data_IF_032351694299
#
_entry.id   IF_032351694299
#
_cell.length_a   1.000
_cell.length_b   1.000
_cell.length_c   1.000
_cell.angle_alpha   90.00
_cell.angle_beta   90.00
_cell.angle_gamma   90.00
#
_symmetry.space_group_name_H-M   'P 1'
#
loop_
_entity.id
_entity.type
_entity.pdbx_description
1 polymer ?
#
# COMPACT_ATOMS: atom_id res chain seq x y z
N UNK A 1 -5.35 5.16 20.67
CA UNK A 1 -4.85 4.21 19.50
C UNK A 1 -5.35 4.08 18.76
N UNK A 2 -5.18 4.00 17.45
CA UNK A 2 -6.55 3.64 16.37
C UNK A 2 -6.80 1.97 16.46
N UNK A 3 -7.42 1.89 16.47
CA UNK A 3 -8.66 0.39 16.24
C UNK A 3 -8.46 -0.03 15.29
N UNK A 4 -8.04 -1.22 14.72
CA UNK A 4 -8.36 -1.87 13.58
C UNK A 4 -9.40 -2.16 13.17
N UNK A 5 -10.71 -1.70 13.73
CA UNK A 5 -12.22 -2.28 13.66
C UNK A 5 -12.95 -0.26 13.59
N UNK A 6 -12.15 0.00 13.87
CA UNK A 6 -12.77 1.66 13.83
C UNK A 6 -12.48 1.95 12.31
N UNK A 7 -10.96 1.69 11.69
CA UNK A 7 -10.56 1.82 10.45
C UNK A 7 -11.23 1.08 9.39
N UNK A 8 -11.47 -0.49 9.78
CA UNK A 8 -12.27 -1.01 8.84
C UNK A 8 -13.85 0.00 8.70
N UNK A 9 -14.71 0.11 9.83
CA UNK A 9 -15.78 0.43 9.89
C UNK A 9 -15.97 2.06 9.28
N UNK A 10 -15.05 2.61 9.17
CA UNK A 10 -14.65 4.26 8.44
C UNK A 10 -14.77 3.79 6.72
N UNK A 11 -13.67 2.50 6.45
CA UNK A 11 -13.61 2.30 5.06
C UNK A 11 -14.93 1.91 4.54
N UNK A 12 -15.41 1.23 5.23
CA UNK A 12 -16.45 0.24 4.66
C UNK A 12 -17.64 1.25 4.21
N UNK A 13 -17.75 2.17 5.23
CA UNK A 13 -19.03 3.82 4.58
C UNK A 13 -18.61 4.56 3.60
N UNK A 14 -17.58 4.71 3.30
CA UNK A 14 -16.85 5.48 2.04
C UNK A 14 -16.53 4.27 0.88
N UNK A 15 -16.62 3.23 1.02
CA UNK A 15 -16.59 2.55 -0.81
C UNK A 15 -17.73 2.76 -1.10
N UNK A 16 -18.82 2.71 -1.24
CA UNK A 16 -19.95 2.75 -2.41
C UNK A 16 -19.26 4.10 -2.89
N UNK A 17 -18.93 5.64 -2.24
CA UNK A 17 -19.05 6.49 -3.47
C UNK A 17 -17.27 6.98 -3.28
N UNK A 18 -16.24 5.67 -3.22
CA UNK A 18 -15.02 6.22 -3.08
C UNK A 18 -13.87 6.46 -4.54
N UNK A 19 -14.72 5.55 -5.13
CA UNK A 19 -14.13 5.86 -7.16
C UNK A 19 -14.65 7.18 -7.50
N UNK A 20 -16.13 7.76 -6.92
CA UNK A 20 -16.40 8.74 -7.53
C UNK A 20 -15.89 10.50 -7.50
N UNK A 21 -15.19 10.20 -6.39
CA UNK A 21 -14.33 11.46 -6.10
C UNK A 21 -12.47 11.31 -6.05
N UNK A 22 -12.22 10.02 -6.66
CA UNK A 22 -10.85 9.75 -6.60
C UNK A 22 -10.22 10.60 -8.26
N UNK A 23 -9.02 11.36 -7.52
CA UNK A 23 -8.21 11.81 -8.38
C UNK A 23 -6.84 11.42 -8.70
N UNK A 24 -6.78 10.60 -9.86
CA UNK A 24 -5.30 10.03 -9.65
C UNK A 24 -4.25 11.13 -10.36
N UNK A 25 -2.85 10.90 -10.37
CA UNK A 25 -2.01 11.63 -10.77
C UNK A 25 -0.90 10.66 -11.24
N UNK A 26 -1.35 10.25 -12.53
CA UNK A 26 -0.64 8.73 -13.48
C UNK A 26 0.90 9.42 -13.58
N UNK A 27 1.66 10.31 -13.55
CA UNK A 27 2.61 11.11 -13.32
C UNK A 27 3.52 10.37 -12.35
N UNK A 28 2.56 10.75 -11.24
CA UNK A 28 3.09 10.30 -9.70
C UNK A 28 3.17 8.63 -9.51
N UNK A 29 1.92 8.19 -10.10
CA UNK A 29 1.89 6.79 -9.51
C UNK A 29 2.79 5.79 -10.96
N UNK A 30 3.42 6.27 -11.61
CA UNK A 30 4.22 6.11 -13.04
C UNK A 30 5.34 5.57 -12.01
N UNK A 31 6.02 6.54 -11.18
CA UNK A 31 7.19 7.36 -10.75
C UNK A 31 7.27 6.56 -9.71
N UNK A 32 6.39 5.81 -8.88
CA UNK A 32 6.33 5.55 -7.19
C UNK A 32 6.21 3.86 -8.03
N UNK A 33 5.40 3.42 -9.24
CA UNK A 33 5.60 2.15 -9.70
C UNK A 33 7.07 1.58 -10.01
N UNK A 34 7.55 2.70 -10.75
CA UNK A 34 9.34 2.73 -11.17
C UNK A 34 9.90 2.41 -10.07
N UNK A 35 10.24 3.43 -9.13
CA UNK A 35 11.18 3.16 -7.95
C UNK A 35 10.51 1.86 -7.22
N UNK A 36 9.36 1.53 -7.34
CA UNK A 36 9.03 0.34 -6.22
C UNK A 36 9.44 -1.07 -7.24
N UNK A 37 10.14 -0.82 -8.56
CA UNK A 37 10.37 -1.50 -9.53
C UNK A 37 9.22 -2.59 -9.97
N UNK A 38 8.05 -2.35 -10.25
CA UNK A 38 6.97 -2.93 -10.14
C UNK A 38 7.01 -3.13 -12.33
N UNK A 39 6.88 -4.43 -12.67
CA UNK A 39 7.77 -4.27 -13.90
C UNK A 39 7.19 -5.99 -14.53
N UNK A 40 7.30 -6.10 -15.73
CA UNK A 40 6.55 -7.21 -16.49
C UNK A 40 7.51 -8.97 -15.49
N UNK A 41 6.24 -9.92 -15.37
CA UNK A 41 7.18 -10.75 -14.59
C UNK A 41 7.39 -11.11 -13.38
N UNK A 42 6.99 -9.77 -12.88
CA UNK A 42 7.30 -9.73 -11.25
C UNK A 42 5.60 -10.23 -10.67
N UNK A 43 5.74 -10.25 -9.06
CA UNK A 43 4.48 -10.94 -8.47
C UNK A 43 4.79 -9.81 -7.31
N UNK A 44 3.48 -9.23 -6.83
CA UNK A 44 2.69 -8.22 -6.24
C UNK A 44 2.23 -8.18 -4.85
N UNK A 45 2.50 -7.62 -3.83
CA UNK A 45 1.88 -7.55 -2.62
C UNK A 45 1.33 -6.04 -2.38
N UNK A 46 0.12 -6.29 -2.99
CA UNK A 46 -0.89 -4.66 -2.41
C UNK A 46 -1.05 -4.50 -1.19
N UNK A 47 -0.99 -3.62 0.14
CA UNK A 47 -1.13 -3.66 0.90
C UNK A 47 -2.21 -2.71 1.35
N UNK A 48 -3.60 -2.74 1.88
CA UNK A 48 -4.70 -1.89 1.68
C UNK A 48 -5.00 -1.43 1.00
N UNK A 49 -5.19 -2.02 -0.53
CA UNK A 49 -5.80 -2.03 -1.97
C UNK A 49 -7.00 -0.92 -2.60
N UNK A 50 -7.67 -0.82 -1.11
CA UNK A 50 -9.16 0.10 -1.26
C UNK A 50 -9.85 -1.00 -2.26
N UNK A 51 -10.67 -0.29 -3.17
CA UNK A 51 -11.05 -0.62 -4.28
C UNK A 51 -10.24 -1.04 -5.22
N UNK A 52 -8.84 -1.32 -5.55
CA UNK A 52 -7.96 -1.48 -6.61
C UNK A 52 -7.35 -0.17 -7.57
N UNK A 53 -7.25 0.81 -6.53
CA UNK A 53 -6.49 1.92 -7.47
C UNK A 53 -5.59 1.50 -8.03
N UNK A 54 -4.56 0.64 -7.85
CA UNK A 54 -3.39 0.74 -8.65
C UNK A 54 -3.46 -0.39 -9.89
N UNK A 55 -4.45 -1.30 -9.89
CA UNK A 55 -4.60 -2.72 -10.20
C UNK A 55 -4.35 -2.62 -12.23
N UNK A 56 -4.75 -1.51 -12.83
CA UNK A 56 -4.86 -0.96 -14.11
C UNK A 56 -3.50 -0.75 -14.52
N UNK A 57 -2.96 -0.47 -13.41
CA UNK A 57 -0.97 0.32 -13.25
C UNK A 57 0.00 -1.22 -13.89
N UNK A 58 -0.37 -2.38 -12.76
CA UNK A 58 -0.15 -3.39 -12.66
C UNK A 58 -0.36 -4.46 -13.63
N UNK A 59 -1.55 -4.59 -14.50
CA UNK A 59 -1.95 -5.31 -15.30
C UNK A 59 -1.14 -4.70 -16.65
N UNK A 60 -1.10 -3.08 -16.81
CA UNK A 60 -0.48 -2.66 -18.20
C UNK A 60 0.84 -2.75 -17.75
N UNK A 61 1.66 -2.85 -16.96
CA UNK A 61 3.00 -3.12 -16.48
C UNK A 61 3.53 -4.89 -16.40
N UNK A 62 2.38 -5.74 -17.01
CA UNK A 62 2.89 -6.93 -17.10
C UNK A 62 3.27 -8.00 -15.61
N UNK A 63 2.71 -7.37 -14.49
CA UNK A 63 2.83 -7.80 -13.51
C UNK A 63 2.66 -9.42 -13.48
N UNK A 64 3.00 -10.65 -12.91
CA UNK A 64 3.00 -11.98 -13.67
C UNK A 64 1.40 -12.51 -12.77
N UNK A 65 1.69 -12.03 -11.22
CA UNK A 65 0.75 -11.97 -10.21
C UNK A 65 0.45 -10.54 -9.48
N UNK A 66 -0.52 -10.44 -8.91
CA UNK A 66 -0.51 -9.46 -7.69
C UNK A 66 -1.62 -10.53 -6.67
N UNK A 67 -1.34 -10.43 -5.76
CA UNK A 67 -2.20 -10.34 -4.07
C UNK A 67 -2.56 -9.35 -3.79
N UNK A 68 -3.76 -8.45 -3.73
CA UNK A 68 -4.32 -7.29 -3.20
C UNK A 68 -5.16 -7.84 -1.89
N UNK A 69 -4.88 -6.93 -0.55
CA UNK A 69 -5.69 -7.36 0.74
C UNK A 69 -5.89 -5.95 0.73
N UNK A 70 -7.45 -5.96 1.31
CA UNK A 70 -8.06 -4.98 2.56
C UNK A 70 -8.98 -5.42 3.52
N UNK A 71 -8.51 -4.76 4.86
CA UNK A 71 -9.24 -5.39 5.55
C UNK A 71 -10.77 -4.65 5.60
N UNK A 72 -11.01 -3.81 4.71
CA UNK A 72 -12.57 -3.82 4.63
C UNK A 72 -13.36 -4.61 3.84
N UNK A 73 -13.76 -5.00 3.69
CA UNK A 73 -15.18 -5.94 3.55
C UNK A 73 -15.53 -5.05 1.82
N UNK A 74 -16.00 -3.72 2.06
CA UNK A 74 -16.98 -3.09 1.34
C UNK A 74 -15.89 -3.01 -0.14
N UNK A 75 -14.48 -2.35 0.66
CA UNK A 75 -13.69 -1.92 -0.39
C UNK A 75 -12.75 -3.21 -1.43
N UNK A 76 -12.90 -4.54 -0.83
CA UNK A 76 -12.50 -5.63 -0.76
C UNK A 76 -13.44 -6.13 -2.11
N UNK A 77 -14.72 -5.86 -1.94
CA UNK A 77 -15.48 -6.32 -3.08
C UNK A 77 -15.58 -5.47 -4.05
N UNK A 78 -15.69 -4.17 -4.21
CA UNK A 78 -15.01 -3.45 -5.09
C UNK A 78 -13.95 -3.67 -6.20
N UNK A 79 -13.06 -4.52 -5.32
CA UNK A 79 -11.55 -4.74 -5.60
C UNK A 79 -12.05 -6.01 -6.53
N UNK A 80 -12.66 -7.17 -6.31
CA UNK A 80 -13.04 -8.25 -6.74
C UNK A 80 -13.36 -7.74 -8.17
N UNK A 81 -14.61 -7.17 -8.23
CA UNK A 81 -14.90 -6.42 -9.67
C UNK A 81 -14.37 -6.18 -10.82
N UNK A 82 -13.21 -5.34 -10.05
CA UNK A 82 -12.29 -4.66 -11.32
C UNK A 82 -11.01 -5.48 -11.07
N UNK A 83 -10.96 -6.61 -10.29
CA UNK A 83 -10.13 -7.68 -10.75
C UNK A 83 -10.34 -8.94 -11.62
N UNK A 84 -11.31 -8.61 -12.28
CA UNK A 84 -12.28 -9.95 -13.06
C UNK A 84 -11.78 -9.74 -14.09
N UNK A 85 -10.85 -10.94 -14.83
CA UNK A 85 -10.08 -11.40 -16.12
C UNK A 85 -8.63 -11.12 -15.61
N UNK A 86 -8.44 -10.31 -14.87
CA UNK A 86 -6.99 -9.97 -14.59
C UNK A 86 -6.28 -11.75 -14.08
N UNK A 87 -5.14 -11.54 -13.88
CA UNK A 87 -4.05 -12.26 -12.97
C UNK A 87 -3.96 -11.40 -11.05
N UNK A 88 -5.32 -10.53 -10.65
CA UNK A 88 -4.95 -10.03 -9.31
C UNK A 88 -5.92 -10.81 -8.57
N UNK A 89 -5.51 -11.47 -7.23
CA UNK A 89 -6.22 -12.10 -6.74
C UNK A 89 -6.72 -11.02 -5.22
N UNK A 90 -7.74 -10.62 -4.97
CA UNK A 90 -8.32 -10.12 -3.72
C UNK A 90 -8.71 -10.74 -2.66
N UNK A 91 -7.91 -10.59 -1.44
CA UNK A 91 -8.03 -11.04 -0.28
C UNK A 91 -8.93 -9.89 0.78
N UNK A 92 -9.99 -10.62 1.33
CA UNK A 92 -10.15 -9.67 2.85
C UNK A 92 -9.92 -9.90 3.69
N UNK A 93 -8.86 -9.24 3.91
CA UNK A 93 -8.13 -9.80 5.62
C UNK A 93 -7.44 -8.77 6.23
N UNK A 94 -6.77 -8.90 7.05
CA UNK A 94 -5.69 -8.34 8.08
C UNK A 94 -4.50 -8.64 7.37
N UNK A 95 -3.08 -8.02 6.77
CA UNK A 95 -2.10 -8.38 5.87
C UNK A 95 -1.12 -9.03 7.20
N UNK A 96 -1.06 -8.99 8.45
CA UNK A 96 -0.92 -8.88 9.17
C UNK A 96 -0.94 -10.28 9.78
N UNK A 97 -2.55 -11.03 9.61
CA UNK A 97 -2.67 -12.16 10.04
C UNK A 97 -2.93 -13.41 8.63
N UNK A 98 -3.37 -12.63 7.89
CA UNK A 98 -3.53 -13.50 6.73
C UNK A 98 -3.06 -14.45 6.30
N UNK A 99 -3.00 -15.79 5.93
CA UNK A 99 -2.71 -17.20 5.99
C UNK A 99 -2.57 -16.87 4.03
N UNK A 100 -3.74 -16.48 3.85
CA UNK A 100 -3.99 -16.51 2.21
C UNK A 100 -2.80 -15.64 1.21
N UNK A 101 -2.64 -14.77 2.03
CA UNK A 101 -1.65 -13.77 1.83
C UNK A 101 0.14 -14.17 2.00
N UNK A 102 0.65 -14.75 2.85
CA UNK A 102 1.56 -15.50 3.21
C UNK A 102 1.69 -17.08 2.48
N UNK A 103 0.66 -17.57 2.06
CA UNK A 103 0.90 -19.00 1.37
C UNK A 103 0.69 -18.74 -0.04
N UNK A 104 1.12 -17.22 -0.30
CA UNK A 104 0.99 -16.35 -1.77
C UNK A 104 2.58 -15.96 -2.31
N UNK A 105 3.05 -15.93 -1.33
CA UNK A 105 4.63 -15.05 -1.44
C UNK A 105 5.31 -16.67 -1.38
N UNK A 106 6.71 -15.90 -1.32
CA UNK A 106 6.80 -14.33 -1.48
C UNK A 106 7.20 -13.61 -2.36
N UNK A 107 7.07 -12.33 -2.05
CA UNK A 107 6.87 -11.05 -3.08
C UNK A 107 8.46 -10.41 -3.81
N UNK A 108 8.32 -9.87 -5.29
CA UNK A 108 9.16 -9.24 -5.74
C UNK A 108 8.70 -7.70 -5.20
N UNK A 109 8.06 -7.74 -4.93
CA UNK A 109 7.20 -6.36 -4.81
C UNK A 109 6.13 -5.89 -3.56
N UNK A 110 6.74 -5.65 -2.21
CA UNK A 110 5.28 -5.25 -1.49
C UNK A 110 4.80 -3.67 -1.52
N UNK A 111 3.98 -3.10 -1.91
CA UNK A 111 3.65 -2.00 -1.89
C UNK A 111 2.53 -1.78 -0.77
N UNK A 112 2.51 -0.43 -0.63
CA UNK A 112 1.32 0.28 0.46
C UNK A 112 1.17 1.47 0.11
N UNK A 113 0.34 1.69 -0.18
CA UNK A 113 -0.16 3.08 -1.28
C UNK A 113 -1.54 4.01 -0.80
N UNK A 114 -1.19 5.00 -0.29
CA UNK A 114 -1.89 5.89 0.37
C UNK A 114 -2.59 5.55 1.46
N UNK A 115 -2.17 4.74 2.33
CA UNK A 115 -2.91 3.74 3.15
C UNK A 115 -2.31 3.77 4.54
N UNK A 116 -0.57 4.03 4.68
CA UNK A 116 0.19 3.89 5.90
C UNK A 116 0.07 4.30 6.93
N UNK A 117 -0.42 5.48 6.91
CA UNK A 117 -1.34 6.79 8.55
C UNK A 117 -2.16 5.66 9.24
N UNK A 118 -2.85 4.68 8.36
CA UNK A 118 -4.06 4.18 8.78
C UNK A 118 -3.65 2.63 9.83
N UNK A 119 -2.27 2.20 10.15
CA UNK A 119 -1.46 1.34 10.65
C UNK A 119 -1.56 1.66 11.80
N UNK A 120 -2.01 0.90 12.83
CA UNK A 120 -1.88 1.14 14.51
C UNK A 120 -0.46 0.89 15.36
N UNK A 121 0.25 -0.20 14.10
CA UNK A 121 1.62 0.05 14.87
C UNK A 121 2.11 -0.30 13.30
N UNK A 122 3.24 0.99 12.83
CA UNK A 122 3.76 1.20 11.65
C UNK A 122 5.07 0.68 11.60
N UNK A 123 5.66 -0.10 12.84
CA UNK A 123 6.58 -0.97 12.99
C UNK A 123 6.77 -1.96 13.10
N UNK A 124 5.47 -2.46 13.86
CA UNK A 124 4.93 -3.77 13.44
C UNK A 124 4.66 -4.30 11.86
N UNK A 125 4.13 -3.18 11.79
CA UNK A 125 3.58 -3.91 10.01
C UNK A 125 4.76 -3.65 9.08
N UNK A 126 5.84 -2.86 9.11
CA UNK A 126 6.86 -2.57 8.77
C UNK A 126 7.62 -4.43 8.21
N UNK A 127 8.21 -4.44 10.22
CA UNK A 127 8.25 -6.16 10.12
C UNK A 127 7.69 -6.79 9.46
N UNK A 128 6.55 -6.62 9.59
CA UNK A 128 5.81 -8.41 9.10
C UNK A 128 6.01 -7.87 7.43
N UNK A 129 5.91 -7.02 6.37
CA UNK A 129 5.83 -6.65 5.19
C UNK A 129 7.09 -7.13 4.76
N UNK A 130 8.25 -6.90 5.74
CA UNK A 130 9.50 -6.90 4.88
C UNK A 130 9.95 -8.36 5.06
N UNK A 131 9.14 -9.09 6.12
CA UNK A 131 8.95 -10.78 5.67
C UNK A 131 8.52 -11.26 4.45
N UNK A 132 7.26 -10.59 3.90
CA UNK A 132 6.84 -11.01 2.93
C UNK A 132 7.72 -11.15 2.02
N UNK A 133 9.16 -9.86 1.59
CA UNK A 133 9.59 -9.61 0.69
C UNK A 133 10.98 -10.82 0.22
N UNK A 134 10.53 -10.92 -0.61
CA UNK A 134 11.70 -12.10 -1.45
C UNK A 134 13.28 -11.59 -1.11
N UNK A 135 14.11 -11.82 -0.77
CA UNK A 135 15.49 -11.33 -1.21
C UNK A 135 15.78 -10.90 -2.83
N UNK A 136 16.43 -9.56 -2.60
CA UNK A 136 16.36 -8.99 -3.75
C UNK A 136 15.16 -8.04 -4.40
N UNK A 137 13.95 -8.08 -3.40
CA UNK A 137 12.52 -8.04 -3.65
C UNK A 137 12.79 -5.75 -2.89
N UNK A 138 11.58 -6.14 -2.85
CA UNK A 138 11.22 -4.37 -2.65
C UNK A 138 10.09 -3.79 -1.52
N UNK A 139 10.15 -3.18 -0.57
CA UNK A 139 9.09 -2.85 -0.15
C UNK A 139 9.11 -1.60 -0.01
N UNK A 140 8.09 -0.49 -0.44
CA UNK A 140 7.41 0.74 -1.24
C UNK A 140 6.17 1.38 -0.12
N UNK A 141 6.92 2.18 0.77
CA UNK A 141 5.52 2.77 1.80
C UNK A 141 5.72 4.35 0.34
N UNK A 142 4.22 4.54 -0.22
CA UNK A 142 4.23 5.88 -1.00
C UNK A 142 2.80 6.34 -0.90
N UNK A 143 2.79 7.95 -1.17
CA UNK A 143 1.24 8.33 -1.26
C UNK A 143 1.46 9.21 -2.05
N UNK A 144 0.45 9.23 -3.26
CA UNK A 144 0.44 10.07 -4.29
C UNK A 144 -0.06 11.68 -4.20
N UNK A 145 0.44 12.06 -3.10
CA UNK A 145 0.13 13.58 -2.53
C UNK A 145 1.35 13.60 -1.42
N UNK A 146 1.78 15.12 -1.36
CA UNK A 146 2.26 15.80 -0.40
C UNK A 146 2.51 15.61 0.65
N UNK A 147 3.42 15.17 2.09
CA UNK A 147 2.96 14.95 3.45
C UNK A 147 1.65 16.02 4.19
N UNK A 148 2.60 17.50 3.83
CA UNK A 148 1.41 18.52 3.93
C UNK A 148 -0.02 18.78 3.56
N UNK A 149 -0.33 17.97 2.00
CA UNK A 149 -1.29 17.54 2.12
C UNK A 149 -2.27 17.00 2.47
N UNK A 150 -1.60 15.61 2.60
CA UNK A 150 -2.28 14.95 3.28
C UNK A 150 -2.50 14.96 4.79
N UNK A 151 -1.60 15.45 5.33
CA UNK A 151 -1.95 16.01 6.99
C UNK A 151 -3.14 17.02 7.48
N UNK A 152 -2.89 17.88 6.23
CA UNK A 152 -4.11 18.39 6.10
C UNK A 152 -5.67 17.94 5.35
N UNK A 153 -5.60 16.94 4.71
CA UNK A 153 -6.98 16.14 4.47
C UNK A 153 -7.56 15.60 5.41
N UNK A 154 -6.25 14.91 6.26
CA UNK A 154 -6.65 13.98 7.77
C UNK A 154 -6.92 14.72 8.38
N UNK A 155 -6.90 15.82 9.18
CA UNK A 155 -7.30 16.75 9.37
C UNK A 155 -9.11 16.99 9.90
N UNK A 156 -9.64 16.13 8.91
CA UNK A 156 -10.67 16.53 8.82
C UNK A 156 -11.31 15.16 9.26
N UNK A 157 -12.15 14.00 8.64
CA UNK A 157 -13.33 13.13 9.12
C UNK A 157 -12.33 11.96 9.61
N UNK A 158 -10.87 11.79 8.58
CA UNK A 158 -10.10 10.63 8.79
C UNK A 158 -9.01 10.57 9.93
N UNK A 159 -9.27 11.61 10.97
CA UNK A 159 -8.29 11.88 12.24
C UNK A 159 -8.72 10.75 12.84
N UNK A 160 -9.93 10.48 13.74
CA UNK A 160 -10.04 9.14 14.32
C UNK A 160 -9.02 8.46 14.17
N UNK A 161 -8.78 7.79 12.39
CA UNK A 161 -8.07 6.27 12.16
C UNK A 161 -7.24 6.58 11.52
N UNK A 162 -6.82 7.70 11.49
CA UNK A 162 -5.15 8.13 11.24
C UNK A 162 -3.77 8.84 12.45
N UNK A 163 -2.81 7.77 12.45
CA UNK A 163 -1.93 8.43 13.16
C UNK A 163 -1.07 9.78 12.70
N UNK A 164 -1.55 10.19 10.98
CA UNK A 164 -0.25 11.30 10.42
C UNK A 164 0.09 10.56 9.75
N UNK A 165 0.86 10.75 8.83
CA UNK A 165 1.61 10.08 8.23
C UNK A 165 2.88 10.38 8.67
N UNK A 166 4.32 9.55 9.24
CA UNK A 166 5.45 9.96 9.57
C UNK A 166 6.29 10.49 8.63
N UNK A 167 7.41 11.45 9.35
CA UNK A 167 8.66 12.08 8.67
C UNK A 167 9.35 10.31 7.99
N UNK A 168 9.83 11.21 6.43
CA UNK A 168 10.40 10.11 5.86
C UNK A 168 11.70 9.31 6.39
N UNK A 169 12.32 10.21 7.13
CA UNK A 169 13.62 9.74 7.79
C UNK A 169 12.93 9.03 9.46
N UNK A 170 12.05 9.02 9.76
CA UNK A 170 11.66 7.73 11.00
C UNK A 170 10.83 6.49 10.16
N UNK A 171 10.39 6.49 9.02
CA UNK A 171 9.96 5.28 8.10
C UNK A 171 11.26 4.84 7.75
N UNK A 172 12.13 5.46 7.05
CA UNK A 172 13.28 5.07 6.63
C UNK A 172 14.55 3.96 8.23
N UNK A 173 13.99 4.85 8.66
CA UNK A 173 14.78 4.43 10.36
C UNK A 173 14.27 2.66 10.67
N UNK A 174 12.81 2.79 10.27
CA UNK A 174 11.77 1.64 10.79
C UNK A 174 12.06 0.41 9.91
N UNK A 175 12.55 0.92 8.39
CA UNK A 175 12.57 -0.14 7.18
C UNK A 175 14.48 -0.31 7.68
N UNK A 176 15.09 0.40 7.66
CA UNK A 176 16.55 -0.01 7.70
C UNK A 176 17.15 -1.07 8.38
N UNK A 177 16.58 -1.83 9.41
CA UNK A 177 16.98 -2.99 9.61
C UNK A 177 16.59 -4.19 8.90
N UNK A 178 15.73 -3.84 8.21
CA UNK A 178 15.48 -5.40 7.08
C UNK A 178 15.73 -5.05 5.65
N UNK A 179 15.84 -3.48 5.48
CA UNK A 179 16.15 -3.15 4.21
C UNK A 179 17.40 -2.44 3.71
N UNK A 180 17.52 -2.76 2.71
CA UNK A 180 18.87 -1.46 2.25
C UNK A 180 17.66 0.14 1.61
N UNK A 181 17.61 0.51 2.52
CA UNK A 181 16.51 2.26 1.88
C UNK A 181 17.69 2.87 1.06
N UNK A 182 17.18 2.91 -0.59
CA UNK A 182 17.48 3.94 -1.39
C UNK A 182 16.58 4.74 -2.12
N UNK A 183 15.60 4.55 -2.16
CA UNK A 183 14.42 5.90 -2.29
C UNK A 183 14.17 6.52 -0.84
N UNK A 184 14.11 7.83 -0.93
CA UNK A 184 13.45 8.50 0.09
C UNK A 184 13.33 10.03 -0.44
N UNK A 185 11.49 10.12 -0.99
CA UNK A 185 11.55 11.29 -1.87
C UNK A 185 9.89 11.90 -0.62
N UNK A 186 10.06 13.33 -0.34
CA UNK A 186 8.99 13.86 0.48
C UNK A 186 9.25 15.24 -0.23
N UNK A 187 8.02 15.48 -1.19
CA UNK A 187 8.12 16.77 -2.04
C UNK A 187 6.85 17.11 -1.72
N UNK A 188 6.31 18.32 -3.34
CA UNK A 188 5.33 19.24 -3.42
C UNK A 188 4.31 18.56 -3.65
N UNK A 189 4.78 17.00 -4.56
CA UNK A 189 4.26 16.19 -5.12
C UNK A 189 3.80 15.14 -4.67
N UNK A 190 4.66 14.12 -4.06
CA UNK A 190 4.47 13.06 -3.42
C UNK A 190 5.44 12.75 -2.14
N UNK A 191 5.02 11.32 -1.58
CA UNK A 191 5.73 11.03 -0.75
C UNK A 191 5.82 9.29 -0.95
N UNK A 192 7.48 9.07 -0.47
CA UNK A 192 7.70 7.76 -0.66
C UNK A 192 9.12 7.37 -0.48
N UNK A 193 8.91 6.10 0.85
CA UNK A 193 10.22 5.39 1.49
C UNK A 193 10.10 3.91 0.50
N UNK A 194 11.28 3.75 -0.06
CA UNK A 194 11.52 2.41 -0.46
C UNK A 194 13.07 1.66 -0.39
N UNK A 195 12.96 0.46 -0.03
CA UNK A 195 14.07 -0.18 -0.05
C UNK A 195 13.82 -1.70 -0.61
N UNK A 196 15.36 -2.13 -0.47
CA UNK A 196 15.66 -3.38 -0.98
C UNK A 196 15.91 -3.96 0.10
N UNK A 197 15.12 -5.89 -0.12
CA UNK A 197 15.57 -6.73 0.49
C UNK A 197 17.20 -7.11 0.45
N UNK A 198 18.08 -7.12 1.59
CA UNK A 198 18.99 -8.00 1.32
C UNK A 198 19.22 -9.44 0.78
N UNK A 199 20.29 -10.03 0.08
CA UNK A 199 20.48 -10.98 -0.25
C UNK A 199 20.21 -12.18 0.70
#
# INVERSE_FOLDING_TARGET
MIDKRDVQAFFDRLAPDWDAGMVRNEAVIARILDNAGVCEGCTVLDVACGTGVLFGDYVKRGAARVTAVDLSPEMAARAVEKAAGTQITVVCGDVEDSAAVRDSGPYDVVMVYNAFPHFPDPAGLIRTLAGLVQPGGRLSIAHGMSRAALDAHHSGSAKPVSLGLLHEDEVRALMAPYLDVDTVISNGEMYQVCGRKRA
#
